data_IF_156035005530
#
_entry.id   IF_156035005530
#
_cell.length_a   1.000
_cell.length_b   1.000
_cell.length_c   1.000
_cell.angle_alpha   90.00
_cell.angle_beta   90.00
_cell.angle_gamma   90.00
#
_symmetry.space_group_name_H-M   'P 1'
#
loop_
_entity.id
_entity.type
_entity.pdbx_description
1 polymer ?
#
# COMPACT_ATOMS: atom_id res chain seq x y z
N UNK A 1 21.55 -14.69 5.95
CA UNK A 1 21.67 -14.75 4.46
C UNK A 1 20.01 -14.69 4.18
N UNK A 2 19.34 -13.38 3.63
CA UNK A 2 17.79 -13.77 4.06
C UNK A 2 17.60 -13.95 2.31
N UNK A 3 17.14 -14.90 2.06
CA UNK A 3 16.54 -15.39 0.88
C UNK A 3 15.40 -14.81 0.08
N UNK A 4 15.54 -13.72 -0.78
CA UNK A 4 14.50 -12.98 -1.25
C UNK A 4 13.06 -13.94 -2.13
N UNK A 5 12.02 -14.42 -1.44
CA UNK A 5 11.23 -15.42 -2.26
C UNK A 5 10.33 -14.44 -2.88
N UNK A 6 10.61 -15.39 -4.17
CA UNK A 6 9.80 -14.50 -5.32
C UNK A 6 8.46 -15.23 -4.96
N UNK A 7 7.46 -13.99 -4.55
CA UNK A 7 5.88 -14.19 -4.65
C UNK A 7 4.86 -14.94 -5.29
N UNK A 8 5.29 -15.83 -5.96
CA UNK A 8 4.83 -16.18 -7.52
C UNK A 8 4.74 -18.14 -7.12
N UNK A 9 2.78 -17.81 -7.45
CA UNK A 9 2.28 -19.13 -7.61
C UNK A 9 1.72 -19.83 -6.70
N UNK A 10 1.94 -19.46 -5.35
CA UNK A 10 0.23 -19.42 -3.91
C UNK A 10 -0.04 -18.49 -3.39
N UNK A 11 -0.52 -17.82 -4.45
CA UNK A 11 -0.96 -16.09 -3.90
C UNK A 11 -2.65 -16.33 -2.62
N UNK A 12 -1.74 -16.45 -1.23
CA UNK A 12 -2.63 -16.82 -0.25
C UNK A 12 -3.10 -15.30 0.58
N UNK A 13 -3.10 -14.56 -0.41
CA UNK A 13 -3.41 -12.82 -0.29
C UNK A 13 -4.63 -13.04 0.49
N UNK A 14 -4.71 -12.61 1.87
CA UNK A 14 -6.02 -12.40 2.88
C UNK A 14 -6.84 -11.66 1.87
N UNK A 15 -8.16 -11.93 1.90
CA UNK A 15 -9.45 -11.28 1.24
C UNK A 15 -9.19 -9.82 1.80
N UNK A 16 -9.34 -8.67 1.28
CA UNK A 16 -9.50 -7.29 1.21
C UNK A 16 -10.60 -7.61 2.39
N UNK A 17 -10.44 -7.06 3.69
CA UNK A 17 -11.21 -6.68 4.72
C UNK A 17 -12.74 -5.88 3.95
N UNK A 18 -13.96 -6.28 4.49
CA UNK A 18 -15.25 -5.87 3.85
C UNK A 18 -15.59 -4.49 4.28
N UNK A 19 -14.71 -3.88 5.15
CA UNK A 19 -14.94 -2.81 5.81
C UNK A 19 -14.55 -1.56 4.93
N UNK A 20 -13.79 -0.28 6.12
CA UNK A 20 -13.58 0.90 5.23
C UNK A 20 -12.47 0.15 4.54
N UNK A 21 -12.15 0.97 3.12
CA UNK A 21 -11.30 0.51 2.35
C UNK A 21 -10.42 1.57 2.57
N UNK A 22 -10.33 2.66 3.01
CA UNK A 22 -8.65 3.51 3.33
C UNK A 22 -7.88 3.45 4.04
N UNK A 23 -8.11 2.70 4.95
CA UNK A 23 -6.73 1.92 6.07
C UNK A 23 -5.94 0.88 4.72
N UNK A 24 -6.51 0.07 3.38
CA UNK A 24 -5.84 -0.85 3.39
C UNK A 24 -5.16 0.01 1.97
N UNK A 25 -5.65 0.91 1.02
CA UNK A 25 -5.46 2.16 0.34
C UNK A 25 -3.77 2.85 0.82
N UNK A 26 -3.79 3.22 2.07
CA UNK A 26 -2.76 3.72 3.03
C UNK A 26 -2.02 2.67 3.25
N UNK A 27 -1.93 1.61 3.78
CA UNK A 27 -0.60 0.29 3.25
C UNK A 27 -0.34 0.24 2.24
N UNK A 28 -1.10 0.29 1.34
CA UNK A 28 -0.45 0.24 -0.41
C UNK A 28 0.63 1.49 -0.62
N UNK A 29 -0.09 2.22 -0.47
CA UNK A 29 0.73 3.27 -0.29
C UNK A 29 1.98 3.85 -0.15
N UNK A 30 1.49 2.86 1.55
CA UNK A 30 3.35 2.78 2.13
C UNK A 30 4.13 2.01 1.55
N UNK A 31 3.24 0.97 1.47
CA UNK A 31 4.18 -0.07 0.68
C UNK A 31 4.71 0.33 -0.68
N UNK A 32 4.38 1.31 -1.24
CA UNK A 32 4.95 1.50 -2.01
C UNK A 32 5.56 2.75 -2.15
N UNK A 33 6.12 3.40 -1.03
CA UNK A 33 6.67 4.91 -0.45
C UNK A 33 6.32 5.58 -0.63
N UNK A 34 4.79 5.96 -1.17
CA UNK A 34 4.06 7.01 -1.18
C UNK A 34 3.77 8.10 0.05
N UNK A 35 3.89 9.41 -0.23
CA UNK A 35 3.85 10.42 0.66
C UNK A 35 1.88 9.76 1.03
N UNK A 36 1.52 10.00 2.49
CA UNK A 36 0.33 9.61 2.71
C UNK A 36 0.05 11.23 3.42
N UNK A 37 -1.56 11.62 3.36
CA UNK A 37 -1.56 12.96 4.14
C UNK A 37 -2.22 12.55 5.32
N UNK A 38 -1.22 13.13 6.90
CA UNK A 38 -1.91 12.47 8.18
C UNK A 38 -3.09 12.36 8.60
N UNK A 39 -3.90 13.48 7.82
CA UNK A 39 -5.47 13.15 8.17
C UNK A 39 -6.23 12.74 7.44
N UNK A 40 -5.63 11.47 6.93
CA UNK A 40 -6.30 10.34 5.84
C UNK A 40 -7.74 9.95 6.18
N UNK A 41 -7.88 10.13 7.40
CA UNK A 41 -9.43 9.46 8.11
C UNK A 41 -10.48 10.43 7.84
N UNK A 42 -10.06 11.35 7.86
CA UNK A 42 -10.95 13.07 7.78
C UNK A 42 -11.28 12.77 6.33
N UNK A 43 -10.79 12.11 4.82
CA UNK A 43 -10.88 11.91 3.61
C UNK A 43 -11.49 11.01 3.53
N UNK A 44 -12.67 11.66 2.40
CA UNK A 44 -13.10 10.79 1.59
C UNK A 44 -11.77 9.51 0.65
N UNK A 45 -12.86 8.33 0.10
CA UNK A 45 -12.15 7.62 -0.67
C UNK A 45 -11.66 8.15 -2.41
N UNK A 46 -12.23 9.07 -2.44
CA UNK A 46 -12.03 10.03 -3.71
C UNK A 46 -11.37 11.07 -3.65
N UNK A 47 -11.18 11.76 -2.71
CA UNK A 47 -9.98 12.83 -1.96
C UNK A 47 -8.72 11.72 -1.53
N UNK A 48 -8.89 10.93 -0.73
CA UNK A 48 -7.65 10.02 -0.76
C UNK A 48 -6.79 9.60 -2.15
N UNK A 49 -7.55 9.28 -2.67
CA UNK A 49 -7.18 8.68 -4.24
C UNK A 49 -6.70 9.72 -5.20
N UNK A 50 -7.35 10.93 -5.09
CA UNK A 50 -6.90 12.11 -5.73
C UNK A 50 -5.65 12.79 -5.39
N UNK A 51 -5.50 12.89 -4.19
CA UNK A 51 -4.27 13.14 -3.38
C UNK A 51 -2.66 12.07 -3.45
N UNK A 52 -3.56 11.07 -3.66
CA UNK A 52 -2.12 9.86 -3.79
C UNK A 52 -1.58 10.38 -5.35
N UNK A 53 -2.98 10.18 -6.56
CA UNK A 53 -2.64 10.54 -7.57
C UNK A 53 -2.21 12.18 -8.06
N UNK A 54 -2.31 12.85 -7.22
CA UNK A 54 -1.67 14.58 -7.39
C UNK A 54 0.00 14.00 -6.60
N UNK A 55 0.57 13.65 -5.78
CA UNK A 55 1.57 13.43 -5.24
C UNK A 55 2.34 12.15 -5.84
N UNK A 56 2.00 11.73 -6.81
CA UNK A 56 2.30 10.23 -7.11
C UNK A 56 3.86 10.80 -7.49
N UNK A 57 5.16 9.71 -7.17
CA UNK A 57 6.37 9.69 -7.49
C UNK A 57 6.58 8.31 -7.50
N UNK A 58 6.72 7.93 -8.85
CA UNK A 58 7.01 6.32 -9.58
C UNK A 58 8.50 6.16 -8.73
N UNK A 59 9.37 7.29 -8.96
CA UNK A 59 11.08 7.22 -8.16
C UNK A 59 11.23 6.33 -7.15
N UNK A 60 9.81 6.69 -6.49
CA UNK A 60 10.27 5.87 -5.26
C UNK A 60 9.74 4.75 -4.74
N UNK A 61 9.40 4.02 -5.81
CA UNK A 61 8.96 2.28 -6.04
C UNK A 61 9.92 1.73 -5.97
N UNK A 62 10.66 1.11 -5.12
CA UNK A 62 11.78 0.22 -4.52
C UNK A 62 11.62 -1.26 -6.38
N UNK A 63 12.48 -1.48 -6.84
CA UNK A 63 12.01 -2.54 -7.48
C UNK A 63 11.80 -4.18 -7.02
N UNK A 64 12.24 -4.19 -5.60
CA UNK A 64 12.35 -5.16 -4.96
C UNK A 64 11.65 -4.92 -3.33
N UNK A 65 9.96 -5.17 -3.33
CA UNK A 65 9.75 -5.10 -1.84
C UNK A 65 9.09 -6.02 -1.18
N UNK A 66 9.36 -6.10 -0.53
CA UNK A 66 8.63 -7.45 0.52
C UNK A 66 7.85 -6.68 1.58
N UNK A 67 6.17 -7.07 1.48
CA UNK A 67 5.65 -6.65 2.45
C UNK A 67 5.81 -7.20 3.86
N UNK A 68 5.76 -6.11 4.95
CA UNK A 68 5.92 -7.20 5.83
C UNK A 68 4.83 -8.10 6.59
N UNK A 69 5.35 -9.14 6.97
CA UNK A 69 4.27 -10.19 7.24
C UNK A 69 3.83 -9.62 8.61
N UNK A 70 2.78 -9.40 8.51
CA UNK A 70 1.72 -8.54 9.69
C UNK A 70 2.38 -10.20 10.60
N UNK A 71 2.89 -9.89 12.14
CA UNK A 71 2.89 -10.87 12.96
C UNK A 71 2.05 -10.70 14.01
#
# INVERSE_FOLDING_TARGET
>A
MATAIKLSKQNHAPALPEGDPRPEIVRALRFLNQAIPEEWQALSIDDLLAQAVANWQPAKIEHSQMAPAEL
#
